data_IF_159997404646
#
_entry.id   IF_159997404646
#
_cell.length_a   1.000
_cell.length_b   1.000
_cell.length_c   1.000
_cell.angle_alpha   90.00
_cell.angle_beta   90.00
_cell.angle_gamma   90.00
#
_symmetry.space_group_name_H-M   'P 1'
#
loop_
_entity.id
_entity.type
_entity.pdbx_description
1 polymer ?
#
# COMPACT_ATOMS: atom_id res chain seq x y z
N UNK A 1 -43.94 12.26 9.20
CA UNK A 1 -42.83 12.04 8.53
C UNK A 1 -41.75 12.80 9.19
N UNK A 2 -40.75 12.01 10.18
CA UNK A 2 -39.85 13.02 10.90
C UNK A 2 -38.65 13.24 9.53
N UNK A 3 -38.19 14.36 9.39
CA UNK A 3 -37.23 14.56 8.40
C UNK A 3 -35.72 14.26 9.20
N UNK A 4 -35.38 13.56 8.81
CA UNK A 4 -33.89 13.24 9.39
C UNK A 4 -33.08 14.21 8.72
N UNK A 5 -32.27 14.78 9.91
CA UNK A 5 -31.34 16.07 9.48
C UNK A 5 -30.25 15.46 8.75
N UNK A 6 -30.06 16.03 7.38
CA UNK A 6 -28.78 15.75 7.24
C UNK A 6 -27.71 15.98 8.26
N UNK A 7 -26.79 15.32 8.72
CA UNK A 7 -25.93 15.24 9.37
C UNK A 7 -24.46 16.71 9.21
N UNK A 8 -24.66 17.30 9.74
CA UNK A 8 -24.17 18.04 9.97
C UNK A 8 -22.82 18.12 9.09
N UNK A 9 -22.31 19.30 8.65
CA UNK A 9 -20.65 19.10 7.58
C UNK A 9 -19.82 18.70 8.45
N UNK A 10 -19.03 17.43 8.60
CA UNK A 10 -17.92 17.69 9.50
C UNK A 10 -17.04 18.65 8.86
N UNK A 11 -16.66 20.25 9.73
CA UNK A 11 -15.55 20.86 9.53
C UNK A 11 -13.92 19.80 9.33
N UNK A 12 -13.09 20.29 8.40
CA UNK A 12 -12.11 19.82 8.11
C UNK A 12 -11.34 20.88 8.56
N UNK A 13 -10.03 20.14 9.28
CA UNK A 13 -8.98 21.52 9.01
C UNK A 13 -8.05 21.16 8.20
N UNK A 14 -7.46 22.44 7.72
CA UNK A 14 -6.16 22.04 6.57
C UNK A 14 -5.36 22.98 7.32
N UNK A 15 -4.06 21.70 6.58
CA UNK A 15 -2.70 22.13 6.98
C UNK A 15 -1.97 22.35 5.54
N UNK A 16 -1.53 23.58 5.30
CA UNK A 16 -0.79 23.72 3.99
C UNK A 16 0.47 22.93 4.41
N UNK A 17 1.29 22.15 3.60
CA UNK A 17 3.08 22.37 4.23
C UNK A 17 3.97 22.04 3.12
N UNK A 18 4.86 22.46 3.32
CA UNK A 18 6.26 22.63 2.27
C UNK A 18 7.29 21.97 2.96
N UNK A 19 7.29 21.85 3.70
CA UNK A 19 8.78 20.97 4.33
C UNK A 19 8.22 19.83 5.22
N UNK A 20 9.53 19.00 5.62
CA UNK A 20 8.93 17.84 6.68
C UNK A 20 8.81 18.32 7.82
N UNK A 21 9.44 19.45 8.37
CA UNK A 21 8.84 19.96 9.76
C UNK A 21 7.45 20.55 9.96
N UNK A 22 7.26 21.34 8.83
CA UNK A 22 5.40 21.52 8.85
C UNK A 22 4.62 20.55 8.68
N UNK A 23 4.99 18.84 8.28
CA UNK A 23 4.53 18.03 8.21
C UNK A 23 4.69 17.01 9.45
N UNK A 24 5.68 17.25 10.03
CA UNK A 24 5.46 16.31 11.71
C UNK A 24 4.75 17.17 12.04
N UNK A 25 4.54 18.22 12.06
CA UNK A 25 3.65 19.73 13.32
C UNK A 25 2.63 19.33 12.93
N UNK A 26 1.94 19.06 11.86
CA UNK A 26 0.52 19.14 11.41
C UNK A 26 0.47 17.51 11.67
N UNK A 27 1.13 16.62 11.65
CA UNK A 27 1.04 15.00 12.35
C UNK A 27 0.93 15.37 13.82
N UNK A 28 1.73 15.45 14.43
CA UNK A 28 1.47 15.76 15.51
C UNK A 28 0.29 16.51 16.37
N UNK A 29 -0.18 17.56 15.90
CA UNK A 29 -1.58 18.20 16.28
C UNK A 29 -2.98 17.06 16.10
N UNK A 30 -2.03 16.39 14.98
CA UNK A 30 -3.73 15.71 14.21
C UNK A 30 -3.31 14.32 15.57
N UNK A 31 -2.08 14.02 15.59
CA UNK A 31 -2.26 12.56 16.91
C UNK A 31 -3.36 13.46 18.55
N UNK A 32 -2.65 14.83 18.55
CA UNK A 32 -2.89 15.15 19.90
C UNK A 32 -4.37 15.49 20.29
N UNK A 33 -5.20 15.57 18.91
CA UNK A 33 -6.50 16.09 19.39
C UNK A 33 -7.05 14.89 19.25
N UNK A 34 -8.55 15.49 19.79
CA UNK A 34 -9.19 14.07 20.43
C UNK A 34 -10.25 13.63 19.63
N UNK A 35 -10.85 13.98 18.37
CA UNK A 35 -11.13 14.05 17.43
C UNK A 35 -11.03 14.83 15.92
N UNK A 36 -11.50 14.17 15.18
CA UNK A 36 -11.50 15.45 14.27
C UNK A 36 -11.41 14.45 12.50
N UNK A 37 -11.80 15.63 11.03
CA UNK A 37 -11.18 14.88 10.14
C UNK A 37 -10.37 16.08 9.24
N UNK A 38 -9.05 16.03 8.78
CA UNK A 38 -7.86 17.12 9.03
C UNK A 38 -7.54 16.78 7.27
N UNK A 39 -7.22 17.38 6.59
CA UNK A 39 -6.33 17.92 5.40
C UNK A 39 -4.86 18.24 5.74
N UNK A 40 -3.89 17.69 5.21
CA UNK A 40 -2.76 18.02 4.68
C UNK A 40 -2.50 18.06 3.36
N UNK A 41 -2.35 19.16 2.78
CA UNK A 41 -2.23 19.71 1.57
C UNK A 41 -0.64 20.05 1.03
N UNK A 42 -0.04 18.96 0.46
CA UNK A 42 1.37 19.24 0.32
C UNK A 42 1.26 20.93 -1.06
N UNK A 43 2.39 21.81 -0.92
CA UNK A 43 2.63 23.08 -1.53
C UNK A 43 4.07 23.12 -1.84
N UNK A 44 4.80 21.69 -2.26
CA UNK A 44 6.13 21.83 -2.44
C UNK A 44 6.37 20.34 -2.01
N UNK A 45 7.04 19.63 -3.06
CA UNK A 45 7.67 18.55 -2.98
C UNK A 45 8.80 18.23 -1.42
N UNK A 46 8.59 17.48 -1.06
CA UNK A 46 8.76 17.40 0.27
C UNK A 46 10.04 15.85 0.92
N UNK A 47 11.18 16.21 0.95
CA UNK A 47 12.45 15.25 0.99
C UNK A 47 12.55 14.41 2.65
N UNK A 48 11.74 13.04 3.22
CA UNK A 48 11.92 12.68 4.67
C UNK A 48 13.92 12.26 4.31
N UNK A 49 13.94 12.06 5.56
CA UNK A 49 15.21 11.85 6.03
C UNK A 49 15.45 9.93 5.91
N UNK A 50 16.59 9.90 5.37
CA UNK A 50 16.56 8.21 5.03
C UNK A 50 17.26 7.87 6.76
N UNK A 51 16.47 6.27 7.10
CA UNK A 51 17.90 5.92 8.19
C UNK A 51 18.89 5.70 7.67
N UNK A 52 19.96 5.68 8.61
CA UNK A 52 21.26 5.25 8.27
C UNK A 52 21.56 3.54 8.98
N UNK A 53 20.78 3.58 10.13
CA UNK A 53 20.35 2.23 10.97
C UNK A 53 19.56 1.02 10.37
N UNK A 54 19.76 0.31 9.56
CA UNK A 54 18.44 -0.84 8.99
C UNK A 54 18.22 -1.44 10.29
N UNK A 55 18.34 -1.01 11.44
CA UNK A 55 17.71 -2.03 12.38
C UNK A 55 17.11 -0.62 13.60
N UNK A 56 17.29 0.67 12.71
CA UNK A 56 15.72 1.18 14.02
C UNK A 56 14.82 1.81 12.37
N UNK A 57 13.87 1.02 13.16
CA UNK A 57 12.31 1.18 12.05
C UNK A 57 11.97 2.13 11.63
N UNK A 58 12.18 3.21 13.36
CA UNK A 58 11.39 4.09 13.86
C UNK A 58 11.77 5.66 14.04
N UNK A 59 12.87 5.93 13.36
CA UNK A 59 13.92 7.33 13.47
C UNK A 59 13.34 8.21 12.23
N UNK A 60 12.58 8.12 11.72
CA UNK A 60 12.21 8.65 10.33
C UNK A 60 10.55 8.15 9.97
N UNK A 61 9.77 7.82 10.62
CA UNK A 61 8.26 7.40 10.09
C UNK A 61 7.53 8.76 10.39
N UNK A 62 6.50 8.82 9.58
CA UNK A 62 5.99 9.78 9.99
C UNK A 62 3.99 8.76 10.09
N UNK A 63 4.43 9.07 11.80
CA UNK A 63 3.49 8.15 12.52
C UNK A 63 1.67 8.68 12.65
N UNK A 64 1.22 8.19 11.84
CA UNK A 64 -0.52 8.47 11.59
C UNK A 64 -1.83 7.77 12.67
N UNK A 65 -1.55 8.05 14.11
CA UNK A 65 -1.56 7.41 15.42
C UNK A 65 -3.34 7.18 14.92
N UNK A 66 -4.21 8.59 14.74
CA UNK A 66 -5.85 8.72 15.18
C UNK A 66 -6.22 9.74 13.81
N UNK A 67 -7.15 9.92 14.53
CA UNK A 67 -8.31 10.70 13.27
C UNK A 67 -8.47 10.14 11.92
N UNK A 68 -9.16 11.38 10.73
CA UNK A 68 -9.42 10.64 9.46
C UNK A 68 -8.29 11.96 8.98
N UNK A 69 -7.23 11.72 8.40
CA UNK A 69 -6.60 12.51 7.55
C UNK A 69 -6.36 12.09 5.83
N UNK A 70 -6.91 13.23 5.00
CA UNK A 70 -6.49 13.62 3.70
C UNK A 70 -5.34 13.56 3.50
N UNK A 71 -4.38 13.35 2.63
CA UNK A 71 -3.00 13.85 2.12
C UNK A 71 -3.28 13.97 0.64
N UNK A 72 -3.09 15.68 0.26
CA UNK A 72 -3.75 15.99 -0.88
C UNK A 72 -2.17 16.24 -1.56
N UNK A 73 -1.72 15.86 -2.72
CA UNK A 73 -1.08 15.74 -3.30
C UNK A 73 -0.34 17.07 -4.12
N UNK A 74 -1.90 17.77 -4.41
CA UNK A 74 -1.29 18.85 -5.75
C UNK A 74 -0.22 18.78 -6.59
N UNK A 75 -0.29 17.44 -7.42
CA UNK A 75 1.19 17.29 -8.28
C UNK A 75 2.42 17.17 -7.46
N UNK A 76 2.91 17.16 -5.81
CA UNK A 76 3.81 16.69 -5.25
C UNK A 76 4.33 15.70 -5.04
N UNK A 77 5.67 14.85 -4.75
CA UNK A 77 6.22 14.11 -4.66
C UNK A 77 7.12 14.24 -3.21
N UNK A 78 6.19 13.27 -1.88
CA UNK A 78 7.23 13.02 -1.00
C UNK A 78 8.34 12.01 -1.09
N UNK A 79 9.74 12.15 -1.17
CA UNK A 79 10.72 11.25 -1.12
C UNK A 79 10.91 10.81 0.06
N UNK A 80 11.62 9.86 -0.25
CA UNK A 80 12.30 8.53 0.79
C UNK A 80 10.62 8.61 1.98
N UNK A 81 9.53 8.10 1.64
CA UNK A 81 7.87 8.32 2.38
C UNK A 81 7.82 7.01 2.91
N UNK A 82 8.02 7.38 3.95
CA UNK A 82 7.64 6.16 5.26
C UNK A 82 6.65 6.58 5.85
N UNK A 83 5.58 6.01 5.89
CA UNK A 83 4.04 6.47 6.13
C UNK A 83 3.66 5.29 7.10
N UNK A 84 3.35 5.88 8.50
CA UNK A 84 2.47 4.14 9.23
C UNK A 84 1.39 4.97 9.81
N UNK A 85 0.19 4.16 9.30
CA UNK A 85 -1.16 4.26 9.73
C UNK A 85 -1.53 3.21 10.97
N UNK A 86 -1.67 3.82 12.01
CA UNK A 86 -2.06 2.72 13.12
C UNK A 86 -3.11 3.20 14.11
N UNK A 87 -3.23 2.33 15.31
CA UNK A 87 -4.18 2.48 16.14
C UNK A 87 -5.20 3.02 15.97
N UNK A 88 -6.39 2.47 14.68
CA UNK A 88 -7.28 2.77 14.25
C UNK A 88 -7.41 4.23 13.09
N UNK A 89 -6.66 4.78 13.00
CA UNK A 89 -6.50 5.85 12.16
C UNK A 89 -7.29 5.21 10.33
N UNK A 90 -7.48 6.70 9.86
CA UNK A 90 -7.73 6.21 8.74
C UNK A 90 -6.70 7.67 8.03
N UNK A 91 -6.76 7.24 7.14
CA UNK A 91 -5.48 7.69 6.03
C UNK A 91 -6.33 7.97 4.23
N UNK A 92 -6.66 9.07 4.25
CA UNK A 92 -6.81 8.65 2.56
C UNK A 92 -5.99 10.18 2.01
N UNK A 93 -5.26 8.93 0.70
CA UNK A 93 -4.52 9.72 -0.25
C UNK A 93 -4.89 10.29 -1.70
N UNK A 94 -4.98 11.40 -2.03
CA UNK A 94 -5.58 12.02 -2.93
C UNK A 94 -7.21 12.33 -2.77
N UNK A 95 -7.15 12.23 -4.19
CA UNK A 95 -9.22 12.78 -4.04
C UNK A 95 -9.95 11.56 -4.58
N UNK A 96 -11.43 11.58 -4.58
CA UNK A 96 -11.74 10.21 -4.72
C UNK A 96 -12.41 10.51 -6.25
N UNK A 97 -12.22 11.70 -6.96
CA UNK A 97 -12.95 12.30 -8.28
C UNK A 97 -11.06 11.85 -9.40
N UNK A 98 -10.15 11.68 -8.61
CA UNK A 98 -9.07 11.65 -9.30
C UNK A 98 -8.47 12.49 -9.62
N UNK A 99 -8.90 14.33 -9.39
CA UNK A 99 -8.34 15.59 -9.60
C UNK A 99 -7.00 15.35 -8.75
N UNK A 100 -6.30 15.09 -7.96
CA UNK A 100 -5.66 15.10 -7.40
C UNK A 100 -3.93 13.82 -7.57
N UNK A 101 -3.19 14.59 -8.27
CA UNK A 101 -1.35 13.42 -7.90
C UNK A 101 -0.84 13.79 -7.24
N UNK A 102 -0.39 12.86 -6.68
CA UNK A 102 0.74 12.57 -5.55
C UNK A 102 1.84 11.32 -5.59
N UNK A 103 2.66 11.69 -5.51
CA UNK A 103 3.67 10.62 -5.36
C UNK A 103 4.43 10.41 -4.08
N UNK A 104 4.16 9.19 -3.64
CA UNK A 104 5.36 8.37 -2.51
C UNK A 104 6.22 7.77 -3.15
N UNK A 105 7.76 8.33 -2.87
CA UNK A 105 8.72 7.73 -3.79
C UNK A 105 9.14 7.07 -2.24
N UNK A 106 9.70 5.63 -2.56
CA UNK A 106 10.71 5.07 -1.42
C UNK A 106 12.10 5.24 -1.78
N UNK A 107 12.75 4.45 -1.12
CA UNK A 107 14.56 4.32 -1.64
C UNK A 107 15.06 2.92 -1.39
N UNK A 108 16.19 3.18 -1.73
CA UNK A 108 16.68 1.78 -1.75
C UNK A 108 17.22 1.92 -0.12
N UNK A 109 17.47 0.68 0.24
CA UNK A 109 17.86 0.28 1.80
C UNK A 109 16.62 0.86 2.71
N UNK A 110 15.69 0.61 2.07
CA UNK A 110 14.45 1.03 3.31
C UNK A 110 14.15 -0.43 4.25
N UNK A 111 13.77 0.05 5.50
CA UNK A 111 13.72 -0.82 6.43
C UNK A 111 12.13 -1.75 6.46
N UNK A 112 11.34 -0.78 6.15
CA UNK A 112 9.85 -1.22 5.57
C UNK A 112 9.11 -1.53 4.72
N UNK A 113 7.91 -0.86 4.54
CA UNK A 113 7.16 -0.46 3.20
C UNK A 113 7.54 1.27 3.31
N UNK A 114 6.84 2.27 1.92
CA UNK A 114 6.65 3.38 1.89
C UNK A 114 5.27 3.52 2.64
N UNK A 115 4.33 2.51 2.58
CA UNK A 115 3.57 2.77 3.54
C UNK A 115 2.87 1.04 4.52
N UNK A 116 3.08 1.63 5.48
CA UNK A 116 2.77 0.70 6.94
C UNK A 116 1.58 0.67 7.47
N UNK A 117 0.28 -0.61 7.56
CA UNK A 117 -1.07 -0.39 7.68
C UNK A 117 -1.16 -1.06 8.54
N UNK A 118 -0.76 -0.79 10.20
CA UNK A 118 -0.96 -1.21 11.53
C UNK A 118 -2.29 -1.51 12.66
N UNK A 119 -3.29 -2.00 12.03
CA UNK A 119 -4.70 -1.46 12.88
C UNK A 119 -5.46 -0.61 12.16
N UNK A 120 -4.93 0.25 11.32
CA UNK A 120 -5.47 1.19 10.63
C UNK A 120 -6.22 1.16 9.28
N UNK A 121 -6.94 2.15 9.17
CA UNK A 121 -7.44 2.10 7.05
C UNK A 121 -7.05 2.95 5.99
N UNK A 122 -6.62 2.36 5.10
CA UNK A 122 -5.94 3.29 4.37
C UNK A 122 -6.90 3.66 2.81
N UNK A 123 -7.27 4.65 2.52
CA UNK A 123 -7.75 4.94 1.03
C UNK A 123 -6.78 5.07 0.18
N UNK A 124 -6.57 4.87 -1.24
CA UNK A 124 -5.85 5.40 -2.26
C UNK A 124 -6.39 5.40 -3.22
N UNK A 125 -6.58 6.55 -3.43
CA UNK A 125 -7.29 7.25 -4.89
C UNK A 125 -6.80 7.45 -6.09
N UNK A 126 -6.92 7.17 -7.47
CA UNK A 126 -6.56 7.54 -8.58
C UNK A 126 -5.54 8.85 -8.54
N UNK A 127 -4.86 8.70 -9.19
CA UNK A 127 -3.56 9.60 -9.53
C UNK A 127 -2.63 9.35 -8.68
N UNK A 128 -2.58 9.15 -7.39
CA UNK A 128 -1.84 8.31 -5.66
C UNK A 128 -0.57 7.27 -6.97
N UNK A 129 0.40 7.26 -6.29
CA UNK A 129 1.59 6.74 -6.65
C UNK A 129 2.84 6.20 -6.03
N UNK A 130 2.96 4.94 -5.73
CA UNK A 130 3.86 4.24 -5.07
C UNK A 130 5.05 3.96 -5.38
N UNK A 131 6.35 4.37 -5.22
CA UNK A 131 7.56 3.87 -6.65
C UNK A 131 8.72 4.00 -6.01
N UNK A 132 9.79 3.09 -6.71
CA UNK A 132 11.06 2.96 -6.08
C UNK A 132 11.20 2.69 -4.91
N UNK A 133 10.99 2.36 -4.15
CA UNK A 133 11.15 1.72 -2.43
C UNK A 133 11.85 0.01 -2.59
N UNK A 134 13.20 0.13 -2.79
CA UNK A 134 13.87 -1.22 -2.43
C UNK A 134 14.39 -1.78 -1.31
N UNK A 135 13.69 -2.55 -0.24
CA UNK A 135 14.10 -2.79 0.88
C UNK A 135 14.84 -3.93 1.10
N UNK A 136 16.20 -3.10 2.10
CA UNK A 136 17.74 -3.91 1.95
C UNK A 136 17.48 -5.11 3.44
N UNK A 137 16.53 -5.32 4.41
CA UNK A 137 16.22 -6.39 5.03
C UNK A 137 15.20 -6.98 5.20
N UNK A 138 14.66 -8.15 5.24
CA UNK A 138 13.56 -9.19 5.55
C UNK A 138 12.24 -8.10 6.35
N UNK A 139 11.58 -8.45 5.95
CA UNK A 139 10.75 -9.33 5.71
C UNK A 139 9.23 -8.84 4.90
N UNK A 140 8.85 -7.37 4.51
CA UNK A 140 7.72 -7.72 4.17
C UNK A 140 7.27 -6.10 3.25
N UNK A 141 6.78 -6.30 2.35
CA UNK A 141 5.77 -4.99 1.85
C UNK A 141 7.34 -4.26 0.89
N UNK A 142 7.76 -4.26 -0.50
CA UNK A 142 8.46 -3.16 -1.11
C UNK A 142 7.78 -2.24 -1.27
N UNK A 143 6.22 -2.28 -1.52
CA UNK A 143 6.07 -0.53 -1.35
C UNK A 143 4.59 -0.38 -0.13
N UNK A 144 3.70 -1.72 0.35
CA UNK A 144 3.00 -1.55 1.09
C UNK A 144 2.43 -2.39 1.98
N UNK A 145 2.36 -2.36 3.73
CA UNK A 145 2.68 -3.60 4.32
C UNK A 145 1.56 -3.31 5.05
N UNK A 146 0.81 -4.24 5.19
CA UNK A 146 -0.71 -4.89 5.76
C UNK A 146 -1.25 -5.86 7.06
N UNK A 147 -0.91 -4.95 8.32
CA UNK A 147 -0.91 -6.07 9.77
C UNK A 147 -1.84 -5.71 10.29
N UNK A 148 -1.96 -6.57 11.46
CA UNK A 148 -3.09 -6.24 12.59
C UNK A 148 -4.25 -5.60 12.10
N UNK A 149 -5.35 -6.32 11.75
CA UNK A 149 -6.73 -6.06 11.79
C UNK A 149 -6.98 -4.77 10.63
N UNK A 150 -5.15 -4.40 10.00
CA UNK A 150 -5.42 -3.39 8.88
C UNK A 150 -6.87 -3.29 7.89
N UNK A 151 -6.99 -2.34 7.29
CA UNK A 151 -7.37 -2.09 5.94
C UNK A 151 -6.96 -1.51 4.87
N UNK A 152 -6.66 -1.75 3.87
CA UNK A 152 -6.05 -1.43 2.52
C UNK A 152 -7.28 -1.28 1.23
N UNK A 153 -7.89 -0.07 0.80
CA UNK A 153 -8.52 -0.03 -0.38
C UNK A 153 -7.72 1.04 -1.64
N UNK A 154 -7.80 -0.06 -2.03
CA UNK A 154 -7.36 0.85 -3.16
C UNK A 154 -8.25 0.56 -4.72
N UNK A 155 -8.35 2.09 -5.55
CA UNK A 155 -9.15 2.44 -5.94
C UNK A 155 -9.02 3.16 -7.63
N UNK A 156 -7.41 3.24 -7.68
CA UNK A 156 -7.41 3.66 -9.49
C UNK A 156 -5.93 4.03 -9.05
N UNK A 157 -4.83 3.77 -8.41
CA UNK A 157 -3.86 3.95 -8.04
C UNK A 157 -2.72 3.15 -8.69
N UNK A 158 -1.17 3.63 -8.85
CA UNK A 158 -0.34 2.97 -8.73
C UNK A 158 0.62 2.35 -8.16
N UNK A 159 1.24 1.11 -7.33
CA UNK A 159 1.47 0.67 -7.17
C UNK A 159 3.45 -0.07 -8.22
N UNK A 160 4.25 0.83 -8.38
CA UNK A 160 4.92 0.34 -9.58
C UNK A 160 6.43 0.04 -8.78
N UNK A 161 7.43 -0.81 -9.71
CA UNK A 161 8.78 -0.75 -9.11
C UNK A 161 9.03 -0.31 -8.31
N UNK A 162 8.71 -1.70 -7.34
CA UNK A 162 8.93 -1.28 -5.44
C UNK A 162 9.85 -2.93 -5.78
N UNK A 163 10.35 -2.58 -4.56
CA UNK A 163 10.58 -4.28 -4.37
C UNK A 163 11.46 -4.69 -2.82
N UNK A 164 12.11 -6.15 -2.64
CA UNK A 164 13.25 -6.22 -1.85
C UNK A 164 14.12 -6.68 -2.87
N UNK A 165 15.60 -6.59 -1.70
CA UNK A 165 16.76 -7.23 -2.58
C UNK A 165 16.89 -8.87 -1.65
N UNK A 166 15.92 -8.71 -1.33
CA UNK A 166 16.58 -10.58 -0.52
C UNK A 166 15.89 -11.28 -0.62
N UNK A 167 16.26 -13.12 -0.48
CA UNK A 167 15.37 -13.84 -0.57
C UNK A 167 14.17 -14.28 0.21
N UNK A 168 13.88 -13.53 0.98
CA UNK A 168 12.58 -13.02 1.85
C UNK A 168 12.16 -11.79 2.08
N UNK A 169 11.77 -11.39 0.77
CA UNK A 169 10.98 -10.29 0.70
C UNK A 169 9.75 -10.49 0.19
N UNK A 170 8.66 -10.49 1.00
CA UNK A 170 7.02 -10.80 0.80
C UNK A 170 6.51 -9.68 -0.08
N UNK A 171 5.68 -9.53 -1.11
CA UNK A 171 5.04 -8.48 -1.64
C UNK A 171 5.54 -7.25 -2.31
N UNK A 172 6.34 -7.36 -3.58
CA UNK A 172 7.04 -6.55 -3.70
C UNK A 172 6.57 -5.03 -3.88
N UNK A 173 5.45 -5.24 -4.01
CA UNK A 173 4.38 -4.24 -4.59
C UNK A 173 3.29 -4.31 -3.03
N UNK A 174 2.76 -5.37 -3.00
CA UNK A 174 1.61 -5.33 -1.50
C UNK A 174 2.12 -6.43 -0.37
N UNK A 175 1.98 -6.46 0.71
CA UNK A 175 2.11 -7.53 1.30
C UNK A 175 0.95 -7.73 2.31
N UNK A 176 -0.04 -8.85 2.69
CA UNK A 176 -0.81 -8.92 3.46
C UNK A 176 -0.39 -10.10 4.48
N UNK A 177 -0.32 -9.72 5.71
CA UNK A 177 -0.12 -10.31 7.01
C UNK A 177 -0.11 -11.18 7.57
N UNK A 178 -0.90 -10.45 8.45
CA UNK A 178 -2.66 -11.36 9.39
C UNK A 178 -3.79 -11.78 8.69
N UNK A 179 -4.29 -12.50 9.87
CA UNK A 179 -5.32 -13.30 8.88
C UNK A 179 -6.96 -12.16 8.91
N UNK A 180 -6.54 -11.28 10.15
CA UNK A 180 -7.51 -10.45 10.48
C UNK A 180 -7.76 -8.84 9.72
N UNK A 181 -6.43 -8.95 8.38
CA UNK A 181 -6.63 -7.81 7.62
C UNK A 181 -7.21 -8.44 6.50
N UNK A 182 -7.37 -7.02 5.61
CA UNK A 182 -8.06 -6.89 4.30
C UNK A 182 -7.49 -5.89 3.25
N UNK A 183 -7.22 -6.82 2.11
CA UNK A 183 -6.85 -5.72 0.97
C UNK A 183 -7.90 -6.16 -0.04
N UNK A 184 -8.81 -4.63 0.04
CA UNK A 184 -9.38 -4.46 -1.54
C UNK A 184 -9.37 -3.99 -2.44
N UNK A 185 -8.90 -4.43 -3.86
CA UNK A 185 -8.23 -4.05 -5.24
C UNK A 185 -9.47 -3.52 -5.95
N UNK A 186 -9.71 -2.53 -6.33
CA UNK A 186 -11.34 -2.49 -6.95
C UNK A 186 -10.64 -1.57 -8.53
N UNK A 187 -9.65 -1.34 -8.53
CA UNK A 187 -8.76 -0.87 -9.99
C UNK A 187 -7.44 0.05 -9.25
N UNK A 188 -6.55 0.39 -10.50
CA UNK A 188 -5.30 0.64 -10.50
C UNK A 188 -4.37 -0.37 -10.68
N UNK A 189 -2.98 -0.46 -11.15
CA UNK A 189 -2.04 -1.04 -11.71
C UNK A 189 -0.82 -1.02 -10.41
N UNK A 190 -0.70 -2.60 -10.36
CA UNK A 190 0.37 -3.27 -9.21
C UNK A 190 1.44 -3.91 -10.51
N UNK A 191 2.94 -2.97 -10.89
CA UNK A 191 3.06 -3.57 -11.94
C UNK A 191 4.68 -3.40 -11.94
N UNK A 192 5.67 -4.04 -12.56
CA UNK A 192 7.09 -3.75 -11.77
C UNK A 192 7.90 -4.20 -10.79
N UNK A 193 6.77 -4.81 -9.87
CA UNK A 193 7.83 -5.11 -8.74
C UNK A 193 8.24 -6.32 -8.52
N UNK A 194 9.22 -6.15 -8.02
CA UNK A 194 10.09 -7.34 -7.58
C UNK A 194 10.44 -8.03 -5.73
N UNK A 195 9.64 -9.28 -5.32
CA UNK A 195 10.18 -10.17 -4.28
C UNK A 195 10.47 -11.33 -4.49
N UNK A 196 10.74 -12.18 -3.61
CA UNK A 196 10.00 -13.72 -3.62
C UNK A 196 9.49 -13.78 -3.34
N UNK A 197 8.04 -13.47 -2.79
CA UNK A 197 6.91 -14.13 -3.02
C UNK A 197 5.94 -12.65 -3.91
N UNK A 198 5.51 -12.93 -4.89
CA UNK A 198 4.28 -12.40 -5.35
C UNK A 198 5.26 -10.39 -5.46
N UNK A 199 4.63 -9.94 -6.72
CA UNK A 199 3.86 -8.59 -6.43
C UNK A 199 2.72 -8.14 -5.88
N UNK A 200 1.89 -9.44 -5.51
CA UNK A 200 1.26 -9.05 -4.57
C UNK A 200 1.19 -10.57 -3.32
N UNK A 201 1.59 -10.73 -1.99
CA UNK A 201 1.69 -12.13 -1.28
C UNK A 201 0.94 -11.47 0.05
N UNK A 202 0.28 -12.95 0.36
CA UNK A 202 -0.40 -13.19 0.87
C UNK A 202 -0.26 -14.24 1.58
N UNK A 203 0.27 -14.33 3.44
CA UNK A 203 0.77 -15.63 4.35
C UNK A 203 -0.13 -15.79 5.24
N UNK A 204 -0.58 -15.06 5.90
CA UNK A 204 -1.70 -15.81 7.24
C UNK A 204 -3.07 -15.82 7.01
N UNK A 205 -3.81 -15.87 5.97
CA UNK A 205 -5.00 -15.90 5.44
C UNK A 205 -5.60 -14.49 5.86
N UNK A 206 -4.79 -13.87 5.27
CA UNK A 206 -5.84 -12.75 5.08
C UNK A 206 -6.74 -12.25 3.66
N UNK A 207 -7.67 -11.33 4.20
CA UNK A 207 -8.63 -11.66 3.14
C UNK A 207 -8.23 -10.42 1.54
N UNK A 208 -8.25 -11.54 0.78
CA UNK A 208 -7.88 -10.26 -0.76
C UNK A 208 -9.14 -10.37 -1.15
N UNK A 209 -9.56 -8.89 -2.03
CA UNK A 209 -10.49 -8.91 -2.24
C UNK A 209 -10.26 -7.95 -4.12
N UNK A 210 -10.14 -8.99 -4.74
CA UNK A 210 -9.39 -8.19 -6.17
C UNK A 210 -10.68 -8.01 -7.18
N UNK A 211 -11.13 -7.12 -7.44
CA UNK A 211 -12.67 -6.47 -8.07
C UNK A 211 -12.43 -5.55 -9.25
N UNK A 212 -11.04 -5.35 -9.76
CA UNK A 212 -10.52 -4.54 -11.01
C UNK A 212 -9.09 -4.18 -10.88
N UNK A 213 -8.68 -3.94 -12.10
CA UNK A 213 -7.31 -3.24 -11.90
C UNK A 213 -6.38 -4.06 -12.54
N UNK A 214 -5.36 -4.11 -13.19
CA UNK A 214 -4.08 -4.81 -13.46
C UNK A 214 -3.17 -5.21 -12.66
N UNK A 215 -2.46 -6.32 -12.61
CA UNK A 215 -1.56 -6.93 -11.93
C UNK A 215 -0.43 -7.58 -13.61
N UNK A 216 0.63 -6.65 -13.66
CA UNK A 216 1.37 -6.60 -14.49
C UNK A 216 2.99 -6.43 -14.42
N UNK A 217 3.78 -7.40 -15.08
CA UNK A 217 5.28 -7.57 -15.41
C UNK A 217 5.74 -7.46 -13.77
N UNK A 218 5.68 -8.29 -13.20
CA UNK A 218 6.41 -8.20 -11.42
C UNK A 218 6.26 -9.71 -11.88
N UNK A 219 7.71 -9.81 -10.98
CA UNK A 219 8.82 -10.43 -10.61
C UNK A 219 8.48 -11.15 -9.09
N UNK A 220 8.65 -12.55 -9.43
CA UNK A 220 8.93 -12.91 -7.76
C UNK A 220 9.36 -14.39 -7.79
N UNK A 221 9.93 -15.32 -7.24
CA UNK A 221 10.46 -16.78 -7.03
C UNK A 221 8.88 -17.59 -7.07
N UNK A 222 8.26 -17.21 -6.67
CA UNK A 222 6.88 -17.85 -6.05
C UNK A 222 5.51 -16.80 -6.65
N UNK A 223 4.94 -16.97 -7.52
CA UNK A 223 3.48 -16.05 -7.68
C UNK A 223 3.63 -15.00 -8.22
N UNK A 224 4.70 -14.86 -9.44
CA UNK A 224 5.43 -13.44 -9.65
C UNK A 224 3.94 -12.42 -9.50
N UNK A 225 2.18 -12.10 -10.40
CA UNK A 225 1.78 -11.01 -9.82
C UNK A 225 0.95 -11.68 -8.59
N UNK A 226 0.54 -13.02 -8.42
CA UNK A 226 -0.02 -12.85 -7.21
C UNK A 226 0.35 -14.31 -6.40
N UNK A 227 1.34 -14.13 -5.15
CA UNK A 227 1.40 -15.77 -3.96
C UNK A 227 0.53 -15.57 -3.40
N UNK A 228 -0.17 -16.44 -2.86
CA UNK A 228 -1.46 -16.65 -1.79
C UNK A 228 -1.66 -18.04 -1.21
N UNK A 229 -0.87 -17.91 0.59
CA UNK A 229 -1.35 -19.07 1.37
C UNK A 229 -2.08 -18.44 2.34
N UNK A 230 -2.26 -19.67 3.32
CA UNK A 230 -2.83 -19.43 4.23
C UNK A 230 -4.77 -19.93 4.72
N UNK A 231 -5.36 -20.54 3.48
CA UNK A 231 -6.34 -21.13 3.37
C UNK A 231 -7.79 -20.01 3.25
N UNK A 232 -7.81 -19.37 3.40
CA UNK A 232 -8.95 -18.21 3.18
C UNK A 232 -9.86 -18.14 1.80
N UNK A 233 -9.17 -18.68 0.87
CA UNK A 233 -9.34 -18.57 -0.59
C UNK A 233 -8.69 -16.97 -1.40
N UNK A 234 -8.79 -17.29 -2.66
CA UNK A 234 -8.50 -16.23 -3.38
C UNK A 234 -9.56 -16.06 -4.27
N UNK A 235 -10.08 -14.87 -4.55
CA UNK A 235 -11.08 -14.59 -5.26
C UNK A 235 -10.75 -13.29 -6.73
N UNK A 236 -10.53 -13.92 -7.73
CA UNK A 236 -10.15 -12.65 -8.74
C UNK A 236 -11.58 -12.48 -9.83
N UNK A 237 -11.90 -11.23 -9.50
CA UNK A 237 -12.92 -10.94 -10.84
C UNK A 237 -12.74 -9.67 -11.07
N UNK A 238 -12.78 -9.63 -12.83
CA UNK A 238 -12.45 -8.59 -13.45
C UNK A 238 -11.67 -8.20 -13.69
N UNK A 239 -9.83 -9.03 -13.16
CA UNK A 239 -8.68 -8.42 -13.59
C UNK A 239 -8.22 -8.89 -14.77
N UNK A 240 -6.89 -8.15 -14.75
CA UNK A 240 -5.74 -8.15 -15.81
C UNK A 240 -4.75 -8.94 -14.99
N UNK A 241 -3.92 -10.16 -15.00
CA UNK A 241 -2.98 -10.50 -14.65
C UNK A 241 -2.10 -11.17 -16.12
N UNK A 242 -1.02 -10.50 -16.54
CA UNK A 242 -0.46 -10.25 -17.37
C UNK A 242 1.51 -10.20 -17.34
N UNK A 243 1.93 -11.04 -18.19
CA UNK A 243 3.68 -10.63 -18.26
C UNK A 243 4.19 -10.45 -17.05
N UNK A 244 3.83 -11.51 -15.71
CA UNK A 244 4.32 -11.44 -14.58
C UNK A 244 5.39 -13.17 -14.68
N UNK A 245 6.11 -12.88 -13.96
CA UNK A 245 7.67 -13.74 -13.99
C UNK A 245 7.57 -14.44 -13.05
N UNK A 246 7.74 -15.46 -12.73
CA UNK A 246 8.16 -16.44 -11.65
C UNK A 246 9.73 -16.84 -12.15
N UNK A 247 10.61 -16.23 -11.42
CA UNK A 247 12.19 -16.28 -11.80
C UNK A 247 13.16 -16.63 -10.42
N UNK A 248 13.78 -17.65 -10.01
CA UNK A 248 14.44 -17.73 -8.80
C UNK A 248 16.34 -18.08 -9.53
N UNK A 249 16.62 -16.94 -7.84
CA UNK A 249 18.12 -17.04 -8.28
C UNK A 249 18.55 -17.94 -7.58
N UNK A 250 18.04 -19.54 -7.17
CA UNK A 250 19.00 -20.23 -6.67
C UNK A 250 18.01 -21.57 -6.78
N UNK A 251 16.61 -21.63 -6.59
CA UNK A 251 15.52 -22.41 -5.86
C UNK A 251 14.56 -22.75 -7.47
N UNK A 252 12.79 -23.01 -6.58
CA UNK A 252 12.21 -23.40 -7.65
C UNK A 252 11.22 -21.94 -8.05
N UNK A 253 11.13 -21.67 -9.23
CA UNK A 253 10.36 -21.13 -9.81
C UNK A 253 8.76 -21.36 -9.93
N UNK A 254 7.52 -20.98 -9.28
CA UNK A 254 6.55 -21.29 -9.59
C UNK A 254 4.93 -20.04 -9.93
N UNK A 255 4.04 -20.45 -11.08
CA UNK A 255 3.25 -19.72 -11.12
C UNK A 255 3.89 -18.59 -11.29
N UNK A 256 3.55 -17.73 -12.80
CA UNK A 256 4.54 -16.57 -13.11
C UNK A 256 2.82 -15.54 -12.61
N UNK A 257 1.99 -15.78 -13.54
CA UNK A 257 0.78 -15.20 -12.67
C UNK A 257 0.41 -15.22 -11.60
N UNK A 258 -0.36 -16.56 -10.96
CA UNK A 258 -0.56 -16.84 -9.80
C UNK A 258 -0.27 -17.94 -9.19
N UNK A 259 0.09 -18.04 -7.89
CA UNK A 259 0.41 -19.07 -6.69
C UNK A 259 -0.30 -19.27 -5.49
N UNK A 260 -1.25 -20.27 -6.28
CA UNK A 260 -2.35 -20.39 -4.89
C UNK A 260 -1.93 -21.81 -3.72
N UNK A 261 -1.31 -21.08 -2.53
CA UNK A 261 -0.78 -22.84 -1.86
C UNK A 261 -1.71 -23.15 -0.78
N UNK A 262 -2.21 -24.50 -0.98
CA UNK A 262 -3.41 -24.72 -0.25
C UNK A 262 -4.82 -23.81 -0.09
N UNK A 263 -4.86 -22.97 -0.98
CA UNK A 263 -6.17 -21.84 -1.13
C UNK A 263 -7.14 -21.86 -1.97
N UNK A 264 -8.47 -22.39 -1.65
CA UNK A 264 -8.94 -22.42 -3.32
C UNK A 264 -9.15 -21.04 -3.87
N UNK A 265 -9.02 -21.66 -5.18
CA UNK A 265 -8.76 -20.31 -6.20
C UNK A 265 -10.25 -20.47 -7.25
N UNK A 266 -11.22 -18.83 -7.04
CA UNK A 266 -12.29 -18.86 -7.73
C UNK A 266 -11.64 -17.43 -8.81
N UNK A 267 -12.03 -17.87 -9.77
CA UNK A 267 -11.45 -16.78 -10.96
C UNK A 267 -12.86 -16.28 -12.18
N UNK A 268 -13.29 -15.17 -12.05
CA UNK A 268 -14.83 -14.22 -12.53
C UNK A 268 -14.08 -13.28 -13.77
N UNK A 269 -14.54 -13.65 -14.72
CA UNK A 269 -14.58 -12.67 -15.60
C UNK A 269 -13.19 -12.01 -15.70
N UNK A 270 -11.81 -12.38 -15.43
CA UNK A 270 -10.59 -12.13 -15.38
C UNK A 270 -9.76 -13.04 -16.53
N UNK A 271 -9.03 -11.94 -16.78
CA UNK A 271 -7.36 -12.64 -17.94
C UNK A 271 -6.63 -12.86 -17.21
N UNK A 272 -5.91 -14.29 -17.35
CA UNK A 272 -4.39 -14.31 -16.91
C UNK A 272 -3.58 -14.77 -18.45
N UNK A 273 -3.06 -14.03 -18.99
CA UNK A 273 -2.31 -14.00 -20.14
C UNK A 273 -0.93 -13.95 -20.43
N UNK A 274 0.08 -14.69 -21.01
CA UNK A 274 1.50 -14.16 -20.77
C UNK A 274 2.56 -14.20 -20.26
N UNK A 275 2.09 -15.14 -18.87
CA UNK A 275 2.93 -14.94 -17.71
C UNK A 275 3.52 -16.55 -17.42
#
# INVERSE_FOLDING_TARGET
MQEESAPAPVVQTLFEVSSKGELDAAVKQINEAEGGAYIISLTADITLPQTEDPSDFTAYTIDLLKNKIQLLGNGHTIYNAELEVRDGAQLTLGREDGSDSLTLKGYTAGVSGILVIDSGTLNMYSDVKLTGHMASSNRFGGAVRIQRGAVFNMYGDEIVNNGGETAYSYGGGVAVESADTTFNMYGGTISGNKADLGGICVLEGGVLNLGGGVIEGNTAAYGGGIYSSGGTGLTLNNMLIAGNAAEAGGGWALGGGVYANKNALTVQETEISGN
#
